data_IF_651446798343
#
_entry.id   IF_651446798343
#
_cell.length_a   1.000
_cell.length_b   1.000
_cell.length_c   1.000
_cell.angle_alpha   90.00
_cell.angle_beta   90.00
_cell.angle_gamma   90.00
#
_symmetry.space_group_name_H-M   'P 1'
#
loop_
_entity.id
_entity.type
_entity.pdbx_description
1 polymer ?
#
# COMPACT_ATOMS: atom_id res chain seq x y z
N UNK A 1 -3.42 -42.56 -22.04
CA UNK A 1 -2.91 -41.92 -21.53
C UNK A 1 -1.81 -41.73 -21.09
N UNK A 2 -0.73 -41.20 -22.14
CA UNK A 2 0.79 -41.55 -21.04
C UNK A 2 1.59 -40.20 -22.06
N UNK A 3 1.31 -38.78 -22.08
CA UNK A 3 1.86 -37.97 -22.77
C UNK A 3 1.69 -36.33 -22.19
N UNK A 4 1.26 -36.40 -20.82
CA UNK A 4 1.28 -35.28 -20.19
C UNK A 4 1.93 -34.59 -19.58
N UNK A 5 3.09 -35.85 -18.99
CA UNK A 5 4.15 -35.53 -17.56
C UNK A 5 5.18 -34.68 -18.28
N UNK A 6 5.52 -35.51 -19.76
CA UNK A 6 7.19 -34.94 -20.13
C UNK A 6 6.87 -33.71 -20.69
N UNK A 7 5.74 -33.01 -20.64
CA UNK A 7 6.14 -30.94 -21.16
C UNK A 7 6.45 -30.09 -20.02
N UNK A 8 5.63 -31.15 -18.65
CA UNK A 8 5.80 -30.52 -17.60
C UNK A 8 7.28 -30.18 -17.44
N UNK A 9 7.84 -31.30 -17.36
CA UNK A 9 9.26 -31.62 -16.59
C UNK A 9 10.31 -31.03 -17.74
N UNK A 10 10.45 -30.43 -19.12
CA UNK A 10 10.91 -29.55 -19.79
C UNK A 10 10.54 -28.22 -19.40
N UNK A 11 9.62 -27.80 -19.08
CA UNK A 11 9.64 -26.17 -18.42
C UNK A 11 10.07 -26.15 -17.40
N UNK A 12 10.05 -27.18 -16.45
CA UNK A 12 10.95 -26.98 -15.13
C UNK A 12 12.54 -26.83 -15.30
N UNK A 13 13.16 -27.57 -16.26
CA UNK A 13 14.20 -27.66 -16.66
C UNK A 13 14.65 -26.49 -17.55
N UNK A 14 13.90 -26.18 -18.60
CA UNK A 14 14.46 -24.59 -18.94
C UNK A 14 14.02 -23.06 -17.99
N UNK A 15 13.07 -23.38 -16.92
CA UNK A 15 13.25 -22.25 -16.59
C UNK A 15 14.64 -22.38 -15.30
N UNK A 16 14.96 -23.87 -15.11
CA UNK A 16 16.38 -24.14 -13.95
C UNK A 16 17.91 -23.12 -14.48
N UNK A 17 17.92 -23.27 -15.86
CA UNK A 17 19.24 -23.16 -16.41
C UNK A 17 19.07 -21.77 -16.91
N UNK A 18 18.24 -20.87 -16.35
CA UNK A 18 18.21 -19.23 -16.79
C UNK A 18 18.87 -18.35 -15.51
N UNK A 19 19.08 -18.80 -14.09
CA UNK A 19 18.90 -17.79 -13.41
C UNK A 19 18.56 -16.91 -12.81
N UNK A 20 16.81 -16.93 -13.23
CA UNK A 20 16.10 -15.68 -13.19
C UNK A 20 15.67 -16.12 -11.22
N UNK A 21 16.30 -15.56 -10.53
CA UNK A 21 16.24 -15.17 -8.91
C UNK A 21 14.73 -14.73 -8.92
N UNK A 22 14.14 -15.75 -7.87
CA UNK A 22 13.01 -14.99 -7.42
C UNK A 22 13.23 -12.99 -6.94
N UNK A 23 14.67 -12.88 -6.95
CA UNK A 23 15.07 -11.41 -6.69
C UNK A 23 14.50 -10.40 -8.03
N UNK A 24 14.49 -11.14 -9.25
CA UNK A 24 13.94 -10.82 -10.24
C UNK A 24 12.72 -9.97 -10.97
N UNK A 25 12.10 -10.98 -10.19
CA UNK A 25 10.60 -10.23 -9.84
C UNK A 25 10.14 -9.36 -8.92
N UNK A 26 11.21 -9.34 -7.63
CA UNK A 26 10.83 -8.49 -6.52
C UNK A 26 11.20 -7.39 -7.06
N UNK A 27 12.07 -6.63 -7.98
CA UNK A 27 12.67 -5.65 -8.76
C UNK A 27 11.45 -4.58 -9.19
N UNK A 28 10.31 -5.51 -9.77
CA UNK A 28 9.23 -4.94 -10.16
C UNK A 28 7.79 -3.96 -9.02
N UNK A 29 8.30 -4.24 -8.09
CA UNK A 29 7.71 -4.12 -7.44
C UNK A 29 7.54 -2.67 -6.46
N UNK A 30 7.36 -1.30 -6.52
CA UNK A 30 8.05 -0.12 -5.60
C UNK A 30 7.51 -0.60 -3.81
N UNK A 31 8.95 -0.68 -3.37
CA UNK A 31 8.45 -0.60 -1.44
C UNK A 31 8.43 1.12 -1.10
N UNK A 32 7.17 1.49 -0.37
CA UNK A 32 7.35 2.48 0.68
C UNK A 32 6.67 2.41 1.83
N UNK A 33 7.26 3.20 2.97
CA UNK A 33 6.88 3.16 3.86
C UNK A 33 5.80 4.83 3.81
N UNK A 34 5.10 4.92 4.82
CA UNK A 34 4.03 5.84 4.63
C UNK A 34 4.43 6.25 5.99
N UNK A 35 4.44 7.40 6.51
CA UNK A 35 4.17 7.88 8.20
C UNK A 35 3.69 8.83 7.97
N UNK A 36 2.77 8.93 9.47
CA UNK A 36 1.90 10.06 10.24
C UNK A 36 2.64 11.06 9.68
N UNK A 37 1.63 11.85 9.41
CA UNK A 37 1.51 13.56 9.95
C UNK A 37 0.54 13.92 11.02
N UNK A 38 1.69 14.12 11.91
CA UNK A 38 1.39 14.92 13.76
C UNK A 38 1.07 16.01 13.28
N UNK A 39 0.50 16.83 13.79
CA UNK A 39 0.59 18.06 13.46
C UNK A 39 1.18 18.26 15.26
N UNK A 40 1.89 19.22 15.24
CA UNK A 40 2.23 19.37 16.53
C UNK A 40 1.33 20.48 17.66
N UNK A 41 0.24 20.17 18.06
CA UNK A 41 -0.75 21.06 18.64
C UNK A 41 -0.32 20.73 20.23
N UNK A 42 0.79 21.81 20.68
CA UNK A 42 0.76 21.49 21.91
C UNK A 42 -0.34 22.11 23.18
N UNK A 43 -1.16 20.52 23.99
CA UNK A 43 -1.27 20.64 24.86
C UNK A 43 -0.97 20.49 26.11
N UNK A 44 -0.03 21.13 26.66
CA UNK A 44 0.05 20.79 28.35
C UNK A 44 -0.69 20.02 28.97
N UNK A 45 -0.62 19.22 29.60
CA UNK A 45 -1.32 18.48 30.70
C UNK A 45 -0.29 17.86 31.78
N UNK A 46 0.15 18.60 32.91
CA UNK A 46 0.44 17.72 33.48
C UNK A 46 -0.49 17.58 34.79
N UNK A 47 -0.32 16.37 35.31
CA UNK A 47 -1.01 16.27 36.58
C UNK A 47 -2.43 14.84 36.12
N UNK A 48 -2.20 13.69 36.25
CA UNK A 48 -3.52 12.97 36.40
C UNK A 48 -2.88 12.13 36.80
N UNK A 49 -2.00 11.74 38.13
CA UNK A 49 -1.51 9.75 38.79
C UNK A 49 -3.31 9.20 39.47
N UNK A 50 -2.83 8.03 38.83
CA UNK A 50 -3.87 7.43 39.47
C UNK A 50 -4.46 6.29 38.66
N UNK A 51 -3.45 4.85 38.79
CA UNK A 51 -4.58 3.35 38.51
C UNK A 51 -4.18 3.09 37.39
N UNK A 52 -3.82 1.51 37.08
CA UNK A 52 -3.29 0.40 35.75
C UNK A 52 -4.32 1.03 34.78
N UNK A 53 -3.40 1.37 33.90
CA UNK A 53 -3.79 1.38 32.64
C UNK A 53 -3.68 0.14 32.03
N UNK A 54 -4.84 -0.35 31.87
CA UNK A 54 -4.56 -1.80 30.81
C UNK A 54 -4.39 -1.42 29.81
N UNK A 55 -2.47 -1.55 29.12
CA UNK A 55 -1.92 -1.16 28.22
C UNK A 55 -2.92 -2.49 26.55
N UNK A 56 -4.39 -1.27 26.50
CA UNK A 56 -4.87 -2.10 25.31
C UNK A 56 -3.90 -1.81 24.05
N UNK A 57 -3.94 -3.21 22.92
CA UNK A 57 -2.94 -3.09 22.42
C UNK A 57 -2.75 -1.87 21.12
N UNK A 58 -1.72 -1.35 21.04
CA UNK A 58 -1.71 -0.13 20.51
C UNK A 58 -2.58 -0.35 19.23
N UNK A 59 -3.30 -0.22 18.93
CA UNK A 59 -4.35 -0.49 17.54
C UNK A 59 -4.04 0.47 15.91
N UNK A 60 -3.39 -0.02 14.88
CA UNK A 60 -3.68 0.62 14.39
C UNK A 60 -4.40 1.45 13.60
N UNK A 61 -4.52 2.74 13.32
CA UNK A 61 -5.49 3.72 12.89
C UNK A 61 -4.96 4.05 11.67
N UNK A 62 -6.11 3.45 10.44
CA UNK A 62 -5.67 4.58 9.09
C UNK A 62 -5.97 5.45 8.96
N UNK A 63 -7.18 5.89 10.02
CA UNK A 63 -7.91 7.56 9.14
C UNK A 63 -6.62 8.41 10.09
N UNK A 64 -6.41 9.16 8.77
CA UNK A 64 -5.41 10.26 9.21
C UNK A 64 -4.77 10.58 8.21
N UNK A 65 -3.91 11.78 8.27
CA UNK A 65 -2.48 11.96 6.54
C UNK A 65 -1.26 11.61 7.04
N UNK A 66 -0.91 10.98 6.23
CA UNK A 66 0.38 10.23 6.05
C UNK A 66 0.91 10.98 4.96
N UNK A 67 2.34 10.58 4.65
CA UNK A 67 3.28 11.21 3.90
C UNK A 67 4.20 9.74 3.34
N UNK A 68 4.53 10.00 2.13
CA UNK A 68 5.85 9.41 1.64
C UNK A 68 7.35 9.45 1.76
N UNK A 69 7.92 8.87 1.01
CA UNK A 69 9.62 9.46 1.59
C UNK A 69 9.79 9.81 0.10
N UNK A 70 8.69 9.80 -0.50
CA UNK A 70 8.68 10.56 -2.40
C UNK A 70 7.97 12.14 -1.98
N UNK A 71 7.60 12.48 -0.81
CA UNK A 71 7.13 13.41 -0.26
C UNK A 71 5.24 13.65 -0.99
N UNK A 72 5.07 12.77 -1.47
CA UNK A 72 3.70 11.66 -2.00
C UNK A 72 2.33 12.35 -0.36
N UNK A 73 1.12 12.93 -0.35
CA UNK A 73 0.64 12.67 0.48
C UNK A 73 -0.53 12.17 0.49
N UNK A 74 -1.15 11.45 1.52
CA UNK A 74 -2.58 10.71 1.26
C UNK A 74 -3.49 10.73 2.69
N UNK A 75 -4.46 11.13 2.51
CA UNK A 75 -5.58 11.33 3.24
C UNK A 75 -6.69 10.24 3.69
N UNK A 76 -6.86 9.82 4.52
CA UNK A 76 -7.38 8.84 4.67
C UNK A 76 -8.84 9.64 6.07
N UNK A 77 -10.08 9.95 4.77
CA UNK A 77 -11.26 10.27 5.56
C UNK A 77 -12.26 9.99 6.30
N UNK A 78 -12.78 8.75 6.13
CA UNK A 78 -13.15 7.84 6.47
C UNK A 78 -13.31 6.31 6.38
N UNK A 79 -13.72 5.70 7.29
CA UNK A 79 -14.05 4.02 7.10
C UNK A 79 -15.02 3.61 8.10
N UNK A 80 -15.56 2.74 7.13
CA UNK A 80 -17.16 1.92 7.99
C UNK A 80 -16.67 1.16 9.14
N UNK A 81 -17.65 0.31 9.11
CA UNK A 81 -18.24 -0.98 10.07
C UNK A 81 -17.08 -2.05 9.58
N UNK A 82 -17.44 -2.29 8.24
CA UNK A 82 -16.61 -3.57 7.94
C UNK A 82 -15.18 -3.15 7.58
N UNK A 83 -14.43 -1.85 7.55
CA UNK A 83 -12.90 -1.48 7.10
C UNK A 83 -13.28 -1.61 5.63
N UNK A 84 -13.90 -0.73 4.67
CA UNK A 84 -13.83 0.06 3.68
C UNK A 84 -13.66 1.47 4.30
N UNK A 85 -12.70 2.02 3.50
CA UNK A 85 -12.34 3.24 3.82
C UNK A 85 -12.04 3.99 2.38
N UNK A 86 -12.16 5.36 3.00
CA UNK A 86 -12.09 6.40 1.32
C UNK A 86 -11.38 7.64 1.77
N UNK A 87 -11.09 8.42 0.69
CA UNK A 87 -10.07 9.08 0.68
C UNK A 87 -8.98 9.93 -0.33
N UNK A 88 -8.23 10.59 -0.18
CA UNK A 88 -7.82 11.44 -1.43
C UNK A 88 -5.62 10.98 -1.20
N UNK A 89 -5.70 11.25 -2.69
CA UNK A 89 -4.18 11.33 -2.62
C UNK A 89 -3.15 12.41 -4.13
N UNK A 90 -2.47 12.83 -3.27
CA UNK A 90 -1.51 13.34 -3.70
C UNK A 90 -0.35 13.45 -4.25
N UNK A 91 0.22 12.89 -5.59
CA UNK A 91 1.00 12.62 -5.73
C UNK A 91 2.38 13.63 -6.10
N UNK A 92 3.73 13.22 -5.79
CA UNK A 92 4.56 14.17 -5.66
C UNK A 92 5.45 13.96 -6.87
N UNK A 93 5.23 12.53 -7.29
CA UNK A 93 6.02 12.14 -8.83
C UNK A 93 4.72 11.99 -9.52
N UNK A 94 5.20 12.21 -11.07
CA UNK A 94 4.21 11.39 -12.05
C UNK A 94 5.37 11.54 -13.05
N UNK A 95 4.43 10.26 -14.39
CA UNK A 95 5.03 9.88 -15.86
C UNK A 95 4.29 10.81 -16.62
N UNK A 96 3.50 11.55 -16.17
CA UNK A 96 2.98 12.79 -17.37
C UNK A 96 3.44 13.84 -17.49
N UNK A 97 3.02 14.62 -18.23
CA UNK A 97 3.65 15.95 -18.43
C UNK A 97 1.76 16.79 -17.78
N UNK A 98 1.28 16.09 -17.57
CA UNK A 98 -0.30 16.69 -16.92
C UNK A 98 -0.03 17.21 -16.05
N UNK A 99 -0.60 18.04 -15.30
CA UNK A 99 -0.46 19.27 -13.82
C UNK A 99 -1.33 17.71 -13.31
N UNK A 100 -0.67 17.87 -11.53
CA UNK A 100 -0.84 16.74 -10.97
C UNK A 100 -1.98 17.54 -10.10
N UNK A 101 -2.84 16.56 -9.95
CA UNK A 101 -4.26 16.62 -8.90
C UNK A 101 -4.45 15.61 -7.86
N UNK A 102 -5.03 16.23 -6.62
CA UNK A 102 -5.74 15.34 -6.29
C UNK A 102 -6.73 14.50 -6.50
N UNK A 103 -6.51 13.26 -6.25
CA UNK A 103 -7.37 11.60 -6.88
C UNK A 103 -7.54 11.04 -5.62
N UNK A 104 -8.86 10.75 -6.01
CA UNK A 104 -9.70 9.67 -5.07
C UNK A 104 -8.48 8.53 -4.99
N UNK A 105 -9.00 7.93 -3.35
CA UNK A 105 -8.54 6.47 -3.11
C UNK A 105 -10.01 6.16 -2.46
N UNK A 106 -9.54 4.65 -2.70
CA UNK A 106 -10.42 3.65 -1.63
C UNK A 106 -9.89 2.41 -1.69
N UNK A 107 -10.33 2.00 -0.29
CA UNK A 107 -9.66 0.73 -0.16
C UNK A 107 -10.45 -0.19 0.70
N UNK A 108 -9.93 -0.94 1.29
CA UNK A 108 -9.89 -2.01 2.65
C UNK A 108 -9.32 -2.25 3.21
N UNK A 109 -9.44 -2.50 4.99
CA UNK A 109 -8.85 -3.05 5.71
C UNK A 109 -9.22 -4.36 6.08
N UNK A 110 -8.24 -5.10 6.54
CA UNK A 110 -8.53 -6.89 6.92
C UNK A 110 -9.01 -6.70 8.65
N UNK A 111 -9.97 -6.78 8.51
CA UNK A 111 -9.96 -7.32 10.01
C UNK A 111 -10.14 -8.32 10.84
N UNK A 112 -9.57 -9.01 11.41
CA UNK A 112 -9.21 -10.36 12.02
C UNK A 112 -8.74 -10.05 13.44
N UNK A 113 -9.42 -11.01 14.40
CA UNK A 113 -8.78 -10.92 15.84
C UNK A 113 -7.66 -11.46 16.05
N UNK A 114 -7.18 -12.12 14.70
CA UNK A 114 -5.47 -12.74 14.96
C UNK A 114 -4.42 -11.88 14.66
N UNK A 115 -4.79 -10.37 14.36
CA UNK A 115 -3.53 -9.71 13.25
C UNK A 115 -3.25 -8.64 14.88
N UNK A 116 -3.11 -8.36 16.49
CA UNK A 116 -2.67 -7.99 17.60
C UNK A 116 -2.66 -6.71 16.98
N UNK A 117 -3.93 -6.04 16.56
CA UNK A 117 -3.59 -4.66 16.01
C UNK A 117 -3.19 -3.96 14.70
N UNK A 118 -2.27 -5.02 13.80
CA UNK A 118 -1.65 -4.35 12.76
C UNK A 118 -2.13 -4.69 11.80
N UNK A 119 -3.49 -4.58 10.81
CA UNK A 119 -4.02 -4.91 10.14
C UNK A 119 -3.14 -5.39 8.63
N UNK A 120 -3.71 -5.69 7.37
CA UNK A 120 -3.31 -5.75 6.29
C UNK A 120 -4.32 -4.60 5.44
N UNK A 121 -3.97 -3.96 4.46
CA UNK A 121 -4.72 -3.30 3.99
C UNK A 121 -4.64 -3.46 2.06
N UNK A 122 -5.63 -2.43 1.24
CA UNK A 122 -5.54 -2.17 0.29
C UNK A 122 -6.07 -1.25 -0.29
N UNK A 123 -5.64 -0.53 -1.15
CA UNK A 123 -6.63 0.76 -1.61
C UNK A 123 -5.97 0.91 -2.95
N UNK A 124 -7.13 1.69 -3.93
CA UNK A 124 -6.99 1.82 -5.40
C UNK A 124 -6.69 3.77 -5.16
N UNK A 125 -5.60 4.21 -6.17
CA UNK A 125 -5.94 5.22 -6.47
C UNK A 125 -6.26 6.11 -8.00
N UNK A 126 -7.59 6.11 -8.16
CA UNK A 126 -7.81 6.67 -9.18
C UNK A 126 -7.28 8.23 -9.96
N UNK A 127 -6.44 7.86 -10.63
CA UNK A 127 -5.88 9.24 -10.84
C UNK A 127 -6.20 10.20 -11.49
N UNK A 128 -6.63 11.27 -11.64
CA UNK A 128 -7.86 12.44 -11.74
C UNK A 128 -7.10 13.19 -12.83
N UNK A 129 -5.82 12.97 -13.17
CA UNK A 129 -5.03 13.75 -14.23
C UNK A 129 -4.52 12.91 -15.36
N UNK A 130 -4.86 11.49 -15.23
CA UNK A 130 -4.32 10.53 -16.38
C UNK A 130 -4.93 9.25 -16.90
N UNK A 131 -4.99 8.72 -17.77
CA UNK A 131 -5.95 7.46 -17.78
C UNK A 131 -5.11 6.30 -17.24
N UNK A 132 -4.58 6.41 -15.83
CA UNK A 132 -4.26 4.94 -14.96
C UNK A 132 -4.39 5.08 -13.72
N UNK A 133 -4.58 4.05 -13.42
CA UNK A 133 -4.83 3.56 -11.57
C UNK A 133 -3.92 2.77 -11.21
N UNK A 134 -3.56 3.19 -9.70
CA UNK A 134 -2.48 2.44 -8.98
C UNK A 134 -3.36 1.79 -7.83
N UNK A 135 -2.80 0.42 -7.54
CA UNK A 135 -3.26 -0.61 -6.51
C UNK A 135 -1.77 -0.55 -5.51
N UNK A 136 -2.70 -0.34 -4.50
CA UNK A 136 -1.66 -0.38 -3.35
C UNK A 136 -1.74 -1.75 -2.39
N UNK A 137 -0.88 -2.56 -1.65
CA UNK A 137 -1.48 -3.51 -1.01
C UNK A 137 0.10 -3.44 0.58
N UNK A 138 -0.01 -3.45 1.24
CA UNK A 138 0.36 -3.21 2.59
C UNK A 138 -0.04 -3.93 3.89
N UNK A 139 0.52 -3.06 4.85
CA UNK A 139 0.14 -3.61 6.39
C UNK A 139 0.95 -2.18 7.11
N UNK A 140 -0.05 -1.88 8.32
CA UNK A 140 0.36 -0.93 9.28
C UNK A 140 1.03 -1.67 10.44
N UNK A 141 2.11 -0.96 10.73
CA UNK A 141 2.94 -1.49 11.97
C UNK A 141 2.98 -0.25 12.77
N UNK A 142 3.03 -0.56 14.12
CA UNK A 142 3.11 0.17 15.03
C UNK A 142 5.08 0.27 15.61
N UNK A 143 5.90 0.89 15.53
CA UNK A 143 7.36 0.99 15.60
C UNK A 143 7.67 0.67 17.67
N UNK A 144 8.68 1.04 18.03
CA UNK A 144 9.47 0.46 18.74
C UNK A 144 8.98 1.82 19.88
N UNK A 145 8.53 2.91 19.18
CA UNK A 145 8.73 4.16 19.37
C UNK A 145 6.98 4.43 19.25
N UNK A 146 6.00 3.49 19.28
CA UNK A 146 4.77 3.68 18.97
C UNK A 146 4.48 4.44 17.99
N UNK A 147 4.87 4.70 16.98
CA UNK A 147 4.49 5.46 15.55
C UNK A 147 3.92 4.76 15.01
N UNK A 148 3.16 4.91 14.01
CA UNK A 148 2.70 3.68 12.74
C UNK A 148 3.01 4.18 11.78
N UNK A 149 3.33 3.20 11.09
CA UNK A 149 3.65 3.14 9.81
C UNK A 149 3.51 2.56 9.08
N UNK A 150 2.81 2.81 7.91
CA UNK A 150 2.19 1.92 6.54
C UNK A 150 3.68 1.42 5.92
N UNK A 151 3.58 -0.06 5.38
CA UNK A 151 4.62 -0.29 4.84
C UNK A 151 3.82 -0.88 3.78
N UNK A 152 4.06 -0.35 2.10
CA UNK A 152 3.27 -0.63 0.93
C UNK A 152 4.23 -1.41 0.02
N UNK A 153 3.45 -1.98 -0.98
CA UNK A 153 3.58 -2.36 -2.56
C UNK A 153 2.96 -1.41 -3.24
N UNK A 154 3.30 -1.59 -4.26
CA UNK A 154 1.87 -1.00 -5.14
C UNK A 154 2.42 -0.99 -6.90
N UNK A 155 1.52 -1.44 -7.62
CA UNK A 155 1.56 -1.46 -9.01
C UNK A 155 0.47 -0.43 -9.79
N UNK A 156 0.80 0.31 -10.82
CA UNK A 156 0.61 1.15 -11.63
C UNK A 156 0.12 0.55 -12.84
N UNK A 157 -0.88 0.42 -13.35
CA UNK A 157 -1.73 0.86 -14.65
C UNK A 157 -2.18 1.29 -15.79
N UNK A 158 -1.28 1.85 -16.98
CA UNK A 158 -1.81 2.95 -17.47
C UNK A 158 -2.54 2.15 -18.70
N UNK A 159 -3.44 3.31 -19.43
CA UNK A 159 -4.07 2.61 -20.23
C UNK A 159 -3.12 2.88 -21.47
N UNK A 160 -3.33 1.37 -22.56
CA UNK A 160 -2.90 1.52 -23.80
C UNK A 160 -3.65 0.74 -24.66
N UNK A 161 -3.48 1.91 -26.23
CA UNK A 161 -4.12 1.88 -27.04
C UNK A 161 -4.36 0.31 -27.93
N UNK A 162 -3.34 -0.35 -27.52
CA UNK A 162 -4.28 -2.10 -28.21
C UNK A 162 -3.36 -3.12 -27.00
N UNK A 163 -4.00 -4.04 -27.80
CA UNK A 163 -3.40 -5.89 -26.50
C UNK A 163 -1.99 -5.62 -26.90
N UNK A 164 -1.27 -5.45 -28.16
CA UNK A 164 0.09 -5.94 -28.53
C UNK A 164 1.03 -4.89 -27.69
N UNK A 165 0.39 -3.44 -26.87
CA UNK A 165 0.92 -2.63 -25.80
C UNK A 165 0.88 -2.75 -24.58
N UNK A 166 0.22 -4.61 -24.34
CA UNK A 166 -0.29 -4.64 -22.77
C UNK A 166 0.98 -5.07 -21.81
N UNK A 167 1.80 -5.79 -22.23
CA UNK A 167 3.20 -6.61 -21.57
C UNK A 167 3.91 -5.25 -20.62
N UNK A 168 3.69 -3.77 -21.57
CA UNK A 168 4.27 -2.61 -20.88
C UNK A 168 3.51 -1.73 -20.22
N UNK A 169 2.59 -2.34 -19.64
CA UNK A 169 1.56 -1.11 -19.51
C UNK A 169 0.99 -1.17 -17.84
N UNK A 170 2.08 -2.13 -17.23
CA UNK A 170 1.84 -2.01 -16.00
C UNK A 170 2.95 -2.48 -15.18
N UNK A 171 3.65 -1.39 -14.32
CA UNK A 171 4.98 -1.17 -13.86
C UNK A 171 4.73 -0.72 -12.21
#
# INVERSE_FOLDING_TARGET
MVQATSFLLVLFLALGAHGLSAKXLQRRYSQGGMHRVEWAGGCGCWLCCGTSAEFSPLQCNLIGSWVNDLGSNMTITSMNAKGVFTGSYHTAVTATSNEIKVSPLQGSLQKSPNQKGQPTFGFTVNWSFSDSITVFTGQCFVDEDGKEVLKTMWLLRSRVENIKSDWKATR
#
